data_IF_256837113303
#
_entry.id   IF_256837113303
#
_cell.length_a   1.000
_cell.length_b   1.000
_cell.length_c   1.000
_cell.angle_alpha   90.00
_cell.angle_beta   90.00
_cell.angle_gamma   90.00
#
_symmetry.space_group_name_H-M   'P 1'
#
loop_
_entity.id
_entity.type
_entity.pdbx_description
1 polymer ?
#
# COMPACT_ATOMS: atom_id res chain seq x y z
N UNK A 1 3.16 8.60 -14.19
CA UNK A 1 1.81 8.98 -14.25
C UNK A 1 1.36 8.86 -13.01
N UNK A 2 -0.18 9.46 -12.68
CA UNK A 2 -0.30 9.82 -11.36
C UNK A 2 -1.97 9.41 -11.35
N UNK A 3 -2.32 8.78 -9.79
CA UNK A 3 -3.64 8.23 -9.59
C UNK A 3 -4.88 9.26 -10.01
N UNK A 4 -5.85 8.98 -10.71
CA UNK A 4 -6.63 9.71 -10.80
C UNK A 4 -8.26 9.46 -10.69
N UNK A 5 -8.60 8.34 -9.76
CA UNK A 5 -9.20 8.39 -9.68
C UNK A 5 -9.17 7.05 -7.86
N UNK A 6 -10.30 6.49 -7.36
CA UNK A 6 -10.45 5.95 -6.33
C UNK A 6 -10.54 4.60 -6.69
N UNK A 7 -11.25 3.38 -5.96
CA UNK A 7 -11.13 2.07 -6.42
C UNK A 7 -12.28 2.22 -7.21
N UNK A 8 -12.32 1.07 -8.34
CA UNK A 8 -13.26 0.50 -9.36
C UNK A 8 -13.41 -0.44 -9.20
N UNK A 9 -14.53 -1.52 -9.36
CA UNK A 9 -14.54 -2.40 -9.25
C UNK A 9 -15.15 -2.74 -11.03
N UNK A 10 -14.55 -3.66 -11.76
CA UNK A 10 -14.84 -4.17 -12.98
C UNK A 10 -15.04 -5.65 -12.95
N UNK A 11 -16.39 -5.88 -13.05
CA UNK A 11 -16.57 -7.40 -13.48
C UNK A 11 -16.04 -7.76 -14.58
N UNK A 12 -16.20 -7.06 -15.61
CA UNK A 12 -15.64 -7.73 -17.06
C UNK A 12 -13.80 -7.98 -17.12
N UNK A 13 -13.39 -7.78 -15.91
CA UNK A 13 -11.92 -7.79 -15.89
C UNK A 13 -11.69 -8.91 -14.76
N UNK A 14 -12.58 -9.48 -13.99
CA UNK A 14 -12.30 -10.69 -13.20
C UNK A 14 -12.17 -11.69 -13.67
N UNK A 15 -11.84 -11.99 -15.00
CA UNK A 15 -11.47 -13.74 -15.64
C UNK A 15 -9.89 -13.38 -15.77
N UNK A 16 -9.53 -12.05 -15.62
CA UNK A 16 -8.13 -11.68 -15.77
C UNK A 16 -7.58 -11.48 -13.95
N UNK A 17 -8.20 -11.81 -13.12
CA UNK A 17 -7.61 -11.77 -12.43
C UNK A 17 -7.22 -9.83 -11.67
N UNK A 18 -7.77 -8.99 -12.63
CA UNK A 18 -7.87 -7.32 -12.64
C UNK A 18 -9.40 -7.22 -12.01
N UNK A 19 -10.03 -7.48 -11.37
CA UNK A 19 -11.21 -7.14 -11.30
C UNK A 19 -11.63 -5.58 -10.12
N UNK A 20 -10.16 -5.31 -9.55
CA UNK A 20 -10.20 -4.09 -8.89
C UNK A 20 -9.01 -3.56 -9.64
N UNK A 21 -9.71 -2.30 -10.08
CA UNK A 21 -8.70 -1.06 -10.66
C UNK A 21 -8.94 0.10 -9.95
N UNK A 22 -8.08 0.88 -10.68
CA UNK A 22 -7.68 2.76 -10.77
C UNK A 22 -7.33 3.10 -11.93
N UNK A 23 -7.97 4.32 -12.18
CA UNK A 23 -7.57 5.27 -13.38
C UNK A 23 -6.25 5.81 -12.91
N UNK A 24 -5.38 5.47 -14.01
CA UNK A 24 -4.00 6.28 -13.81
C UNK A 24 -3.72 6.98 -15.18
N UNK A 25 -3.15 8.63 -14.55
CA UNK A 25 -3.20 9.18 -15.75
C UNK A 25 -1.71 9.70 -16.01
N UNK A 26 -1.47 8.62 -17.21
CA UNK A 26 -0.25 8.73 -17.59
C UNK A 26 0.69 9.89 -17.94
N UNK A 27 1.88 10.10 -17.75
CA UNK A 27 2.72 11.61 -18.53
C UNK A 27 2.65 11.23 -19.70
N UNK A 28 2.41 11.90 -20.16
CA UNK A 28 2.49 12.24 -22.32
C UNK A 28 3.63 11.66 -22.70
N UNK A 29 5.10 11.98 -22.16
CA UNK A 29 6.20 11.79 -22.49
C UNK A 29 6.53 10.66 -22.38
N UNK A 30 6.82 9.57 -23.33
CA UNK A 30 7.52 8.50 -22.68
C UNK A 30 9.37 8.55 -23.08
N UNK A 31 9.63 7.92 -21.65
CA UNK A 31 10.83 8.46 -21.76
C UNK A 31 11.72 6.81 -22.36
N UNK A 32 12.93 6.98 -22.89
CA UNK A 32 13.48 5.59 -23.58
C UNK A 32 14.31 5.45 -22.69
N UNK A 33 14.45 4.02 -21.83
CA UNK A 33 15.35 3.54 -21.23
C UNK A 33 16.96 3.67 -21.15
N UNK A 34 17.07 3.44 -23.08
CA UNK A 34 18.38 4.06 -22.98
C UNK A 34 18.82 5.63 -22.52
N UNK A 35 17.95 6.51 -22.65
CA UNK A 35 18.28 7.71 -22.27
C UNK A 35 18.67 7.93 -20.78
N UNK A 36 18.14 7.05 -19.63
CA UNK A 36 18.81 6.93 -18.51
C UNK A 36 19.71 6.75 -17.76
N UNK A 37 20.61 7.64 -16.79
CA UNK A 37 21.64 7.12 -16.30
C UNK A 37 21.83 5.66 -15.64
N UNK A 38 23.23 5.26 -15.75
CA UNK A 38 23.34 3.77 -15.54
C UNK A 38 23.22 3.45 -14.09
N UNK A 39 22.91 4.55 -13.29
CA UNK A 39 23.03 4.40 -11.73
C UNK A 39 21.46 4.24 -12.04
N UNK A 40 20.65 4.52 -12.41
CA UNK A 40 18.86 4.77 -12.47
C UNK A 40 18.92 3.43 -13.12
N UNK A 41 19.37 2.90 -14.01
CA UNK A 41 19.16 1.54 -15.09
C UNK A 41 19.32 0.78 -13.82
N UNK A 42 20.03 0.52 -13.38
CA UNK A 42 21.21 -0.31 -12.29
C UNK A 42 20.30 -0.63 -10.78
N UNK A 43 19.57 0.58 -10.36
CA UNK A 43 18.61 0.66 -9.80
C UNK A 43 17.00 0.22 -9.34
N UNK A 44 16.64 0.67 -10.86
CA UNK A 44 15.34 -0.08 -11.12
C UNK A 44 15.58 -1.17 -11.77
N UNK A 45 16.62 -1.94 -12.35
CA UNK A 45 16.74 -3.56 -12.73
C UNK A 45 16.90 -4.23 -12.00
N UNK A 46 16.95 -3.77 -10.23
CA UNK A 46 17.12 -5.08 -9.11
C UNK A 46 16.20 -5.88 -8.80
N UNK A 47 17.36 -6.82 -8.66
CA UNK A 47 16.42 -8.39 -8.36
C UNK A 47 15.77 -8.63 -7.63
N UNK A 48 15.46 -7.59 -6.76
CA UNK A 48 14.64 -7.55 -5.39
C UNK A 48 13.11 -7.59 -5.98
N UNK A 49 12.20 -8.18 -5.63
CA UNK A 49 11.05 -8.31 -5.44
C UNK A 49 10.07 -6.85 -5.21
N UNK A 50 10.37 -6.32 -4.21
CA UNK A 50 10.59 -4.99 -3.33
C UNK A 50 11.77 -4.64 -3.40
N UNK A 51 11.83 -2.84 -3.54
CA UNK A 51 12.73 -2.46 -3.28
C UNK A 51 12.40 -0.99 -3.40
N UNK A 52 12.70 0.41 -2.48
CA UNK A 52 12.55 1.47 -2.48
C UNK A 52 13.22 2.04 -3.98
N UNK A 53 12.75 2.94 -4.59
CA UNK A 53 13.48 4.09 -5.71
C UNK A 53 13.91 5.34 -4.92
N UNK A 54 15.17 5.52 -5.16
CA UNK A 54 15.60 6.24 -4.56
C UNK A 54 15.15 8.03 -5.21
N UNK A 55 15.18 8.73 -4.81
CA UNK A 55 15.15 9.95 -4.80
C UNK A 55 15.49 10.62 -6.08
N UNK A 56 17.06 10.36 -6.27
CA UNK A 56 17.43 10.95 -7.62
C UNK A 56 16.84 10.12 -9.08
N UNK A 57 16.66 8.61 -8.71
CA UNK A 57 15.82 8.18 -10.38
C UNK A 57 14.50 8.50 -9.84
N UNK A 58 13.46 8.66 -8.84
CA UNK A 58 12.84 9.38 -9.12
C UNK A 58 12.24 10.62 -9.95
N UNK A 59 13.37 11.67 -9.79
CA UNK A 59 13.86 12.98 -10.65
C UNK A 59 13.71 12.85 -11.86
N UNK A 60 14.77 11.73 -11.89
CA UNK A 60 15.47 11.57 -13.49
C UNK A 60 14.00 11.25 -14.44
N UNK A 61 13.07 10.46 -13.91
CA UNK A 61 12.23 9.93 -14.46
C UNK A 61 11.04 10.92 -14.29
N UNK A 62 10.77 11.78 -13.48
CA UNK A 62 9.50 12.76 -13.47
C UNK A 62 10.16 13.88 -14.08
N UNK A 63 11.29 14.28 -14.35
CA UNK A 63 11.86 15.69 -14.86
C UNK A 63 12.35 15.66 -16.17
N UNK A 64 12.70 14.55 -16.49
CA UNK A 64 13.40 14.52 -18.02
C UNK A 64 14.86 15.43 -17.65
N UNK A 65 15.40 14.88 -16.60
CA UNK A 65 16.48 15.54 -16.34
C UNK A 65 17.85 14.66 -15.98
N UNK A 66 18.45 14.43 -16.91
CA UNK A 66 19.73 13.47 -16.44
C UNK A 66 20.36 14.28 -14.72
N UNK A 67 20.70 13.57 -13.84
CA UNK A 67 21.45 14.33 -12.86
C UNK A 67 22.83 14.67 -13.79
N UNK A 68 23.02 15.93 -12.95
CA UNK A 68 24.32 16.50 -13.77
C UNK A 68 25.88 15.70 -12.87
N UNK A 69 25.86 14.58 -12.85
CA UNK A 69 26.66 14.44 -12.22
C UNK A 69 26.57 13.02 -12.29
N UNK A 70 27.54 12.10 -12.66
CA UNK A 70 28.39 10.80 -12.46
C UNK A 70 28.61 10.70 -11.26
N UNK A 71 28.45 11.10 -10.27
CA UNK A 71 28.63 10.40 -8.95
C UNK A 71 27.72 9.66 -8.57
N UNK A 72 28.05 8.54 -8.58
CA UNK A 72 27.09 7.15 -8.36
C UNK A 72 26.86 7.06 -6.92
N UNK A 73 25.81 7.55 -6.37
CA UNK A 73 25.50 7.23 -4.87
C UNK A 73 25.34 6.44 -5.06
N UNK A 74 26.62 6.10 -3.37
CA UNK A 74 26.71 4.90 -2.72
C UNK A 74 25.36 4.76 -2.32
N UNK A 75 24.46 3.39 -2.95
CA UNK A 75 23.20 3.18 -2.43
C UNK A 75 23.83 2.30 -0.99
N UNK A 76 23.49 3.25 0.15
CA UNK A 76 23.65 2.20 1.41
C UNK A 76 23.10 0.59 1.19
N UNK A 77 24.29 -0.23 0.48
CA UNK A 77 23.78 -1.91 0.69
C UNK A 77 23.23 -1.86 2.61
N UNK A 78 21.30 -1.41 2.81
CA UNK A 78 21.05 -1.33 3.90
C UNK A 78 21.10 -3.37 4.21
N UNK A 79 22.61 -3.35 4.58
CA UNK A 79 22.63 -4.71 5.70
C UNK A 79 21.47 -4.81 6.31
N UNK A 80 20.64 -5.89 6.78
CA UNK A 80 19.73 -6.27 7.65
C UNK A 80 18.69 -5.07 7.63
N UNK A 81 17.47 -5.40 7.95
CA UNK A 81 16.53 -5.49 8.73
C UNK A 81 15.43 -6.03 8.08
N UNK A 82 14.27 -6.85 8.82
CA UNK A 82 13.08 -7.52 8.78
C UNK A 82 12.47 -6.38 8.03
N UNK A 83 11.29 -6.57 6.77
CA UNK A 83 9.99 -6.39 7.17
C UNK A 83 9.52 -7.19 5.63
N UNK A 84 8.71 -8.56 6.03
CA UNK A 84 7.42 -8.75 5.89
C UNK A 84 6.75 -7.39 5.11
N UNK A 85 6.98 -7.22 3.75
CA UNK A 85 6.10 -6.11 3.20
C UNK A 85 4.69 -6.65 2.95
N UNK A 86 3.76 -6.80 4.38
CA UNK A 86 2.51 -6.77 4.66
C UNK A 86 1.86 -5.49 4.43
N UNK A 87 0.79 -5.32 3.36
CA UNK A 87 -0.22 -4.43 3.10
C UNK A 87 -0.35 -3.92 4.68
N UNK A 88 0.35 -2.85 4.81
CA UNK A 88 -0.24 -2.11 6.34
C UNK A 88 -1.69 -1.82 6.99
N UNK A 89 -2.06 -1.65 5.39
CA UNK A 89 -3.30 -1.72 6.02
C UNK A 89 -4.67 -2.67 6.38
N UNK A 90 -4.04 -4.46 5.35
CA UNK A 90 -4.85 -4.83 5.42
C UNK A 90 -4.71 -6.03 6.92
N UNK A 91 -3.15 -5.72 7.72
CA UNK A 91 -2.69 -6.07 8.59
C UNK A 91 -3.55 -5.51 9.59
N UNK A 92 -3.25 -4.14 9.61
CA UNK A 92 -4.81 -3.66 10.41
C UNK A 92 -5.72 -3.94 10.81
N UNK A 93 -6.66 -4.13 9.68
CA UNK A 93 -8.04 -4.79 10.12
C UNK A 93 -8.16 -6.01 10.45
N UNK A 94 -7.32 -6.51 10.30
CA UNK A 94 -6.85 -8.26 10.59
C UNK A 94 -6.77 -7.91 12.71
N UNK A 95 -5.46 -7.38 12.99
CA UNK A 95 -5.72 -7.34 14.02
C UNK A 95 -6.42 -6.22 15.00
N UNK A 96 -7.29 -5.59 14.18
CA UNK A 96 -8.28 -4.68 14.78
C UNK A 96 -9.70 -5.55 14.75
N UNK A 97 -9.54 -6.79 13.97
CA UNK A 97 -10.62 -7.68 14.27
C UNK A 97 -10.26 -8.62 15.54
N UNK A 98 -8.97 -9.35 15.31
CA UNK A 98 -8.71 -9.95 16.46
C UNK A 98 -8.86 -9.18 18.19
N UNK A 99 -8.25 -7.75 17.74
CA UNK A 99 -8.75 -7.04 19.23
C UNK A 99 -9.87 -6.79 19.36
N UNK A 100 -10.97 -6.74 18.27
CA UNK A 100 -11.90 -6.38 19.20
C UNK A 100 -12.39 -8.43 19.78
N UNK A 101 -12.33 -8.84 18.62
CA UNK A 101 -12.76 -10.25 19.89
C UNK A 101 -12.12 -10.59 20.96
N UNK A 102 -10.58 -10.59 20.90
CA UNK A 102 -10.32 -10.71 22.49
C UNK A 102 -10.74 -9.38 23.55
N UNK A 103 -11.24 -8.45 23.13
CA UNK A 103 -12.08 -7.16 23.78
C UNK A 103 -13.34 -7.92 24.28
N UNK A 104 -14.14 -8.97 23.39
CA UNK A 104 -15.44 -9.13 24.03
C UNK A 104 -15.17 -10.80 24.89
N UNK A 105 -14.35 -11.16 24.69
CA UNK A 105 -14.01 -12.09 25.28
C UNK A 105 -13.62 -12.50 26.83
N UNK A 106 -12.85 -10.90 27.05
CA UNK A 106 -12.27 -10.68 28.18
C UNK A 106 -13.65 -9.66 29.28
N UNK A 107 -15.08 -9.91 28.34
CA UNK A 107 -15.87 -9.13 28.78
C UNK A 107 -16.62 -9.69 30.08
N UNK A 108 -16.26 -9.39 31.54
CA UNK A 108 -17.10 -9.94 32.18
C UNK A 108 -18.49 -10.31 32.43
N UNK A 109 -19.25 -11.21 32.85
CA UNK A 109 -21.12 -11.60 32.33
C UNK A 109 -21.89 -10.55 32.61
N UNK A 110 -22.00 -9.22 34.20
CA UNK A 110 -22.55 -8.17 33.62
C UNK A 110 -22.07 -7.06 32.34
N UNK A 111 -20.75 -7.08 31.68
CA UNK A 111 -20.31 -6.20 30.89
C UNK A 111 -21.31 -7.11 29.51
N UNK A 112 -20.87 -8.21 29.86
CA UNK A 112 -21.38 -9.00 28.45
C UNK A 112 -23.13 -8.52 27.77
N UNK A 113 -23.71 -8.38 28.82
CA UNK A 113 -25.14 -7.96 28.93
C UNK A 113 -25.49 -6.53 28.54
N UNK A 114 -24.60 -5.60 29.08
CA UNK A 114 -24.55 -4.13 28.48
C UNK A 114 -24.01 -4.25 27.15
N UNK A 115 -23.61 -4.96 26.51
CA UNK A 115 -22.97 -5.36 25.26
C UNK A 115 -24.22 -5.21 24.43
N UNK A 116 -24.91 -6.33 25.21
CA UNK A 116 -25.95 -7.20 24.58
C UNK A 116 -27.58 -5.98 24.05
N UNK A 117 -27.30 -5.55 25.24
CA UNK A 117 -28.63 -4.24 25.97
C UNK A 117 -28.08 -3.05 24.96
N UNK A 118 -26.58 -2.58 24.68
CA UNK A 118 -26.11 -1.89 23.66
C UNK A 118 -26.70 -2.12 22.47
N UNK A 119 -26.62 -2.80 21.86
CA UNK A 119 -26.98 -3.76 20.34
C UNK A 119 -28.57 -3.58 20.10
N UNK A 120 -28.93 -4.56 21.38
CA UNK A 120 -30.98 -4.23 20.98
C UNK A 120 -31.13 -2.95 20.65
N UNK A 121 -30.89 -1.76 21.82
CA UNK A 121 -31.24 -0.51 22.09
C UNK A 121 -31.01 0.35 20.22
N UNK A 122 -30.06 -0.17 19.66
CA UNK A 122 -29.39 0.21 18.68
C UNK A 122 -30.35 -0.13 17.63
N UNK A 123 -31.06 -1.12 17.31
CA UNK A 123 -31.77 -1.90 17.17
C UNK A 123 -33.06 -1.49 17.39
N UNK A 124 -33.39 -0.51 18.20
CA UNK A 124 -34.90 0.03 18.45
C UNK A 124 -35.63 -0.97 19.67
N UNK A 125 -34.95 -1.87 20.17
CA UNK A 125 -35.90 -2.54 21.26
C UNK A 125 -35.36 -2.01 22.32
N UNK A 126 -36.28 -2.05 23.28
CA UNK A 126 -36.44 -1.58 24.76
C UNK A 126 -35.67 -2.18 25.75
N UNK A 127 -34.66 -2.46 25.71
CA UNK A 127 -33.89 -3.38 27.18
C UNK A 127 -34.09 -2.52 28.42
N UNK A 128 -34.18 -3.10 29.87
CA UNK A 128 -34.14 -2.28 31.32
C UNK A 128 -33.24 -3.48 31.95
#
# INVERSE_FOLDING_TARGET
>A
GKIASDFEFHAEWLEDGMGIARKVKWNAEEIKRDSLSDATRNTLGSTLTVFQVPDFAVNELVQGKKPVSDVVPEVPVSGEEDEVVSNPLRDMEMIAFEGIKDRINRLDWDEMQNLVAGVLRSMGYKTQ
#
